data_IF_534656045336
#
_entry.id   IF_534656045336
#
_cell.length_a   1.000
_cell.length_b   1.000
_cell.length_c   1.000
_cell.angle_alpha   90.00
_cell.angle_beta   90.00
_cell.angle_gamma   90.00
#
_symmetry.space_group_name_H-M   'P 1'
#
loop_
_entity.id
_entity.type
_entity.pdbx_description
1 polymer ?
#
# COMPACT_ATOMS: atom_id res chain seq x y z
N UNK A 1 59.02 16.24 -33.16
CA UNK A 1 59.21 15.71 -32.02
C UNK A 1 58.64 16.57 -30.90
N UNK A 2 57.84 16.35 -31.16
CA UNK A 2 57.12 15.73 -29.55
C UNK A 2 56.92 16.87 -28.53
N UNK A 3 55.87 17.69 -27.88
CA UNK A 3 55.53 18.57 -27.04
C UNK A 3 54.63 17.68 -25.76
N UNK A 4 55.08 17.62 -24.54
CA UNK A 4 54.52 16.71 -23.77
C UNK A 4 53.56 18.12 -23.53
N UNK A 5 52.02 17.44 -23.25
CA UNK A 5 50.86 17.85 -22.55
C UNK A 5 50.75 17.29 -20.69
N UNK A 6 50.01 18.51 -19.97
CA UNK A 6 50.14 18.11 -18.82
C UNK A 6 49.07 17.04 -18.50
N UNK A 7 48.97 15.62 -17.81
CA UNK A 7 47.96 14.80 -16.97
C UNK A 7 47.61 15.45 -15.95
N UNK A 8 45.76 15.78 -16.39
CA UNK A 8 45.45 16.21 -15.66
C UNK A 8 44.85 14.97 -14.45
N UNK A 9 45.07 15.44 -13.07
CA UNK A 9 44.76 14.47 -12.14
C UNK A 9 43.50 14.19 -11.74
N UNK A 10 43.47 12.48 -11.69
CA UNK A 10 42.07 11.76 -11.53
C UNK A 10 41.73 12.45 -10.57
N UNK A 11 40.16 12.80 -10.02
CA UNK A 11 39.55 13.04 -8.60
C UNK A 11 39.25 11.51 -8.26
N UNK A 12 39.53 11.45 -7.19
CA UNK A 12 39.18 10.02 -6.49
C UNK A 12 37.28 10.30 -6.21
N UNK A 13 37.60 8.83 -6.22
CA UNK A 13 35.49 8.47 -6.52
C UNK A 13 35.11 8.28 -4.68
N UNK A 14 34.83 9.15 -4.72
CA UNK A 14 33.74 9.64 -3.52
C UNK A 14 32.63 8.64 -3.55
N UNK A 15 32.25 7.53 -2.99
CA UNK A 15 30.61 6.73 -2.85
C UNK A 15 29.88 7.44 -2.64
N UNK A 16 28.93 8.00 -3.72
CA UNK A 16 27.49 9.28 -3.46
C UNK A 16 26.69 8.44 -2.44
N UNK A 17 26.70 8.65 -1.31
CA UNK A 17 25.54 8.40 -0.04
C UNK A 17 24.35 8.80 -0.39
N UNK A 18 24.37 9.07 -1.39
CA UNK A 18 22.43 9.25 -2.03
C UNK A 18 21.95 8.90 -3.72
N UNK A 19 23.10 7.83 -3.99
CA UNK A 19 22.76 7.18 -5.49
C UNK A 19 22.72 5.98 -5.44
N UNK A 20 21.47 5.24 -4.53
CA UNK A 20 20.93 3.94 -4.21
C UNK A 20 19.69 4.04 -3.99
N UNK A 21 18.57 5.25 -4.63
CA UNK A 21 17.06 4.70 -4.59
C UNK A 21 16.99 3.74 -6.14
N UNK A 22 16.72 2.59 -5.79
CA UNK A 22 16.57 1.64 -6.59
C UNK A 22 15.57 2.39 -7.87
N UNK A 23 15.33 2.60 -8.64
CA UNK A 23 14.47 2.45 -9.75
C UNK A 23 13.31 1.69 -9.49
N UNK A 24 12.44 2.46 -8.90
CA UNK A 24 10.88 1.23 -8.97
C UNK A 24 10.81 0.78 -10.54
N UNK A 25 11.61 -0.40 -10.58
CA UNK A 25 10.92 -1.53 -11.79
C UNK A 25 9.97 -1.62 -11.98
N UNK A 26 9.03 -1.02 -13.41
CA UNK A 26 8.19 -1.30 -13.46
C UNK A 26 7.25 -2.98 -12.97
N UNK A 27 7.23 -3.40 -12.13
CA UNK A 27 6.89 -4.58 -11.26
C UNK A 27 5.55 -4.71 -12.40
N UNK A 28 5.55 -6.20 -11.87
CA UNK A 28 3.93 -6.42 -12.23
C UNK A 28 2.96 -6.11 -11.17
N UNK A 29 1.79 -5.63 -11.91
CA UNK A 29 0.16 -4.99 -11.20
C UNK A 29 0.44 -5.77 -9.82
N UNK A 30 0.78 -4.86 -8.90
CA UNK A 30 0.91 -5.26 -7.59
C UNK A 30 -0.77 -5.91 -6.89
N UNK A 31 -0.67 -6.63 -6.49
CA UNK A 31 -2.33 -7.33 -6.27
C UNK A 31 -2.20 -6.94 -4.65
N UNK A 32 -3.51 -7.18 -3.87
CA UNK A 32 -3.48 -7.42 -2.39
C UNK A 32 -2.77 -8.05 -1.72
N UNK A 33 -2.26 -9.48 -2.82
CA UNK A 33 -1.08 -10.25 -2.07
C UNK A 33 0.58 -9.58 -1.84
N UNK A 34 0.78 -8.50 -2.64
CA UNK A 34 1.55 -7.84 -2.20
C UNK A 34 1.56 -6.75 -1.44
N UNK A 35 0.51 -6.37 -0.87
CA UNK A 35 0.06 -6.01 -0.27
C UNK A 35 0.35 -6.73 1.66
N UNK A 36 0.18 -7.70 1.27
CA UNK A 36 0.02 -8.77 2.34
C UNK A 36 1.15 -8.92 3.01
N UNK A 37 2.12 -9.33 1.83
CA UNK A 37 3.46 -9.81 1.07
C UNK A 37 4.80 -8.32 2.08
N UNK A 38 4.26 -7.44 2.03
CA UNK A 38 5.10 -6.52 1.97
C UNK A 38 5.87 -6.14 3.71
N UNK A 39 6.74 -5.52 4.04
CA UNK A 39 7.47 -5.75 5.32
C UNK A 39 6.57 -4.45 5.95
N UNK A 40 6.44 -3.32 5.41
CA UNK A 40 5.13 -2.28 6.15
C UNK A 40 4.04 -2.88 6.66
N UNK A 41 3.01 -4.13 6.22
CA UNK A 41 2.16 -4.56 6.48
C UNK A 41 2.46 -5.67 7.91
N UNK A 42 3.54 -6.37 7.67
CA UNK A 42 3.62 -7.54 8.64
C UNK A 42 4.35 -6.56 9.89
N UNK A 43 4.56 -5.75 9.95
CA UNK A 43 5.17 -4.59 10.89
C UNK A 43 4.37 -3.81 11.76
N UNK A 44 3.08 -3.68 10.77
CA UNK A 44 1.64 -2.60 11.10
C UNK A 44 1.12 -4.18 11.86
N UNK A 45 0.65 -5.23 11.10
CA UNK A 45 0.27 -6.42 11.66
C UNK A 45 0.83 -6.93 13.13
N UNK A 46 1.94 -6.55 13.32
CA UNK A 46 2.20 -7.32 15.00
C UNK A 46 2.00 -5.92 16.06
N UNK A 47 2.00 -4.49 14.96
CA UNK A 47 1.97 -3.47 16.40
C UNK A 47 0.51 -3.64 16.80
N UNK A 48 -0.53 -3.27 16.05
CA UNK A 48 -1.77 -3.64 16.01
C UNK A 48 -2.08 -4.59 16.96
N UNK A 49 -1.14 -6.00 17.19
CA UNK A 49 -1.83 -6.59 18.05
C UNK A 49 -2.97 -7.59 17.11
N UNK A 50 -4.46 -7.91 18.30
CA UNK A 50 -4.97 -8.89 18.01
C UNK A 50 -6.37 -8.05 17.80
N UNK A 51 -6.71 -8.46 16.28
CA UNK A 51 -8.03 -7.43 15.08
C UNK A 51 -8.89 -9.00 15.02
N UNK A 52 -10.31 -8.72 15.08
CA UNK A 52 -10.93 -9.48 14.37
C UNK A 52 -10.90 -9.83 13.03
N UNK A 53 -10.55 -8.94 12.45
CA UNK A 53 -10.24 -9.10 10.65
C UNK A 53 -8.94 -10.02 10.68
N UNK A 54 -8.98 -11.04 9.63
CA UNK A 54 -8.52 -11.69 9.24
C UNK A 54 -7.51 -11.17 8.09
N UNK A 55 -5.91 -11.63 7.73
CA UNK A 55 -5.83 -11.47 6.74
C UNK A 55 -6.34 -11.54 5.28
N UNK A 56 -6.73 -13.09 5.11
CA UNK A 56 -8.01 -13.18 4.25
C UNK A 56 -8.86 -12.09 3.97
N UNK A 57 -9.84 -11.69 4.90
CA UNK A 57 -10.69 -10.82 5.14
C UNK A 57 -9.86 -9.45 4.71
N UNK A 58 -8.52 -9.41 4.65
CA UNK A 58 -7.98 -7.77 4.58
C UNK A 58 -8.08 -7.86 2.64
N UNK A 59 -7.32 -9.21 2.66
CA UNK A 59 -7.08 -9.28 0.80
C UNK A 59 -8.26 -9.47 0.44
N UNK A 60 -9.71 -10.26 0.67
CA UNK A 60 -10.26 -9.82 -0.39
C UNK A 60 -11.30 -8.45 -0.33
N UNK A 61 -11.05 -7.73 0.70
CA UNK A 61 -11.21 -6.60 0.65
C UNK A 61 -10.87 -5.53 -0.44
N UNK A 62 -9.66 -5.80 -0.07
CA UNK A 62 -8.85 -5.33 -0.93
C UNK A 62 -8.57 -4.96 -2.74
N UNK A 63 -8.76 -6.66 -3.11
CA UNK A 63 -8.92 -7.46 -4.39
C UNK A 63 -9.87 -6.75 -4.67
N UNK A 64 -11.34 -6.50 -3.77
CA UNK A 64 -12.75 -5.62 -4.26
C UNK A 64 -12.94 -4.58 -4.70
N UNK A 65 -12.17 -3.80 -3.79
CA UNK A 65 -12.09 -2.32 -4.19
C UNK A 65 -11.25 -1.94 -5.27
N UNK A 66 -9.95 -2.55 -5.42
CA UNK A 66 -9.48 -2.70 -6.77
C UNK A 66 -9.89 -2.75 -8.02
N UNK A 67 -10.86 -3.64 -8.43
CA UNK A 67 -11.41 -4.12 -9.21
C UNK A 67 -12.92 -3.42 -9.00
N UNK A 68 -13.21 -2.69 -8.31
CA UNK A 68 -14.41 -1.70 -8.21
C UNK A 68 -13.69 -0.41 -9.22
N UNK A 69 -15.09 0.39 -9.49
CA UNK A 69 -14.96 1.39 -10.62
C UNK A 69 -14.80 2.55 -8.94
N UNK A 70 -13.53 3.77 -9.65
CA UNK A 70 -12.94 4.59 -8.46
C UNK A 70 -12.57 3.98 -7.01
N UNK A 71 -12.18 2.90 -7.15
CA UNK A 71 -12.24 1.99 -6.33
C UNK A 71 -12.95 2.31 -4.63
N UNK A 72 -13.86 1.94 -5.17
CA UNK A 72 -15.10 2.19 -4.13
C UNK A 72 -15.92 1.02 -4.39
N UNK A 73 -16.88 0.54 -3.34
CA UNK A 73 -17.90 -0.27 -3.07
C UNK A 73 -19.22 -0.04 -2.19
N UNK A 74 -20.45 -0.35 -2.17
CA UNK A 74 -20.86 0.27 -1.52
C UNK A 74 -20.84 -0.93 -0.22
N UNK A 75 -21.89 -0.95 0.96
CA UNK A 75 -21.47 -1.80 2.37
C UNK A 75 -21.81 -2.76 1.94
N UNK A 76 -22.75 -2.74 0.98
CA UNK A 76 -23.82 -3.93 0.66
C UNK A 76 -22.67 -4.78 -0.37
N UNK A 77 -22.19 -4.34 -1.03
CA UNK A 77 -20.92 -5.00 -1.87
C UNK A 77 -20.22 -5.81 -1.10
N UNK A 78 -19.56 -4.97 0.07
CA UNK A 78 -18.35 -5.04 1.16
C UNK A 78 -18.64 -6.08 1.59
N UNK A 79 -19.66 -5.93 2.56
CA UNK A 79 -20.45 -6.84 3.14
C UNK A 79 -20.71 -8.29 2.14
N UNK A 80 -21.28 -8.66 1.42
CA UNK A 80 -20.72 -9.81 0.82
C UNK A 80 -19.55 -10.37 0.15
N UNK A 81 -18.79 -9.53 0.27
CA UNK A 81 -17.27 -9.67 -0.44
C UNK A 81 -16.53 -10.37 0.68
N UNK A 82 -17.18 -10.05 2.33
CA UNK A 82 -16.25 -10.39 3.44
C UNK A 82 -17.41 -11.32 4.09
N UNK A 83 -18.38 -11.84 3.75
CA UNK A 83 -19.28 -12.69 4.36
C UNK A 83 -19.93 -12.26 5.21
N UNK A 84 -20.39 -10.66 5.45
CA UNK A 84 -20.68 -10.26 7.25
C UNK A 84 -22.18 -9.70 6.75
N UNK A 85 -23.06 -9.16 7.75
CA UNK A 85 -23.76 -8.50 7.86
C UNK A 85 -23.65 -7.41 7.56
N UNK A 86 -24.05 -6.72 6.57
CA UNK A 86 -23.67 -4.89 6.35
C UNK A 86 -23.54 -4.10 7.36
N UNK A 87 -24.43 -4.37 8.43
CA UNK A 87 -24.24 -2.99 9.93
C UNK A 87 -23.11 -3.59 10.82
N UNK A 88 -22.14 -4.82 10.07
CA UNK A 88 -20.72 -5.11 10.70
C UNK A 88 -19.52 -4.27 9.54
N UNK A 89 -19.65 -3.88 8.39
CA UNK A 89 -19.52 -3.59 7.40
C UNK A 89 -17.97 -1.84 8.24
N UNK A 90 -18.95 -1.03 8.91
CA UNK A 90 -17.89 0.23 9.19
C UNK A 90 -16.89 -0.43 10.52
N UNK A 91 -17.41 -1.53 11.44
CA UNK A 91 -16.66 -2.08 12.16
C UNK A 91 -15.31 -3.15 11.18
N UNK A 92 -15.38 -4.01 10.22
CA UNK A 92 -14.65 -4.23 9.90
C UNK A 92 -13.83 -3.29 8.92
N UNK A 93 -14.12 -2.29 8.40
CA UNK A 93 -13.41 -1.39 7.30
C UNK A 93 -12.60 -0.44 8.36
N UNK A 94 -13.16 -0.65 9.92
CA UNK A 94 -12.65 0.38 11.21
C UNK A 94 -11.36 -0.28 11.08
N UNK A 95 -11.73 -1.42 11.32
CA UNK A 95 -10.23 -2.66 11.78
C UNK A 95 -9.07 -2.44 10.63
N UNK A 96 -9.60 -2.97 9.49
CA UNK A 96 -8.82 -3.02 7.95
C UNK A 96 -7.95 -1.68 8.28
N UNK A 97 -8.72 -0.26 8.40
CA UNK A 97 -8.15 1.23 8.69
C UNK A 97 -6.94 0.89 9.27
N UNK A 98 -7.43 0.66 10.34
CA UNK A 98 -6.53 0.64 11.67
C UNK A 98 -5.10 -0.21 11.37
N UNK A 99 -5.26 -1.36 10.57
CA UNK A 99 -4.18 -2.16 10.62
C UNK A 99 -3.23 -1.48 9.61
N UNK A 100 -3.61 -0.79 8.52
CA UNK A 100 -3.29 -0.39 7.25
C UNK A 100 -2.80 0.94 7.49
N UNK A 101 -3.16 1.50 8.55
CA UNK A 101 -2.90 3.37 9.42
C UNK A 101 -1.18 3.19 9.59
N UNK A 102 -1.01 4.56 8.53
CA UNK A 102 0.66 4.78 8.68
C UNK A 102 0.44 6.12 8.87
N UNK A 103 1.18 6.37 10.28
CA UNK A 103 1.11 7.79 10.23
C UNK A 103 0.10 8.71 10.72
N UNK A 104 -1.22 8.02 10.73
CA UNK A 104 -2.20 8.82 11.00
C UNK A 104 -3.47 8.41 9.69
N UNK A 105 -2.48 8.01 8.81
CA UNK A 105 -3.20 8.19 7.29
C UNK A 105 -3.36 6.85 6.83
N UNK A 106 -5.18 6.71 6.86
CA UNK A 106 -5.65 5.17 6.60
C UNK A 106 -5.54 5.51 4.92
N UNK A 107 -5.41 4.12 4.60
CA UNK A 107 -5.55 4.25 2.87
C UNK A 107 -7.16 3.66 2.77
N UNK A 108 -7.84 3.16 3.65
CA UNK A 108 -9.44 2.96 3.42
C UNK A 108 -10.29 3.58 4.39
N UNK A 109 -11.42 3.57 4.12
CA UNK A 109 -12.02 4.68 5.04
C UNK A 109 -13.43 4.09 4.40
N UNK A 110 -14.18 4.42 5.22
CA UNK A 110 -15.90 4.13 5.03
C UNK A 110 -16.30 5.20 5.45
N UNK A 111 -17.36 5.89 4.29
CA UNK A 111 -18.04 7.25 4.13
C UNK A 111 -19.39 6.48 5.03
N UNK A 112 -20.29 7.32 6.00
CA UNK A 112 -21.44 6.74 6.70
C UNK A 112 -22.64 7.36 6.41
N UNK A 113 -22.33 8.60 5.37
CA UNK A 113 -23.21 9.56 5.02
C UNK A 113 -23.80 8.86 3.64
N UNK A 114 -22.76 8.20 2.85
CA UNK A 114 -23.20 6.89 1.49
C UNK A 114 -23.27 5.90 1.34
N UNK A 115 -22.82 5.26 3.11
CA UNK A 115 -22.60 3.88 3.15
C UNK A 115 -21.38 3.36 1.78
N UNK A 116 -20.32 3.61 1.83
CA UNK A 116 -19.36 3.47 0.63
C UNK A 116 -17.99 3.18 1.67
N UNK A 117 -17.60 2.27 1.01
CA UNK A 117 -16.13 1.97 1.25
C UNK A 117 -14.82 2.46 0.36
N UNK A 118 -14.09 3.00 0.77
CA UNK A 118 -13.24 3.53 -0.26
C UNK A 118 -11.52 3.41 0.02
N UNK A 119 -10.79 2.92 -1.22
CA UNK A 119 -9.35 2.79 -1.06
C UNK A 119 -8.83 4.06 -1.69
N UNK A 120 -7.18 4.86 -0.89
CA UNK A 120 -6.77 5.71 -1.65
C UNK A 120 -5.54 5.30 -2.25
N UNK A 121 -5.61 4.49 -3.94
CA UNK A 121 -4.84 3.85 -4.41
C UNK A 121 -3.50 4.69 -4.60
N UNK A 122 -3.41 5.53 -4.34
CA UNK A 122 -2.18 6.71 -4.28
C UNK A 122 -1.25 6.49 -2.65
N UNK A 123 -2.26 6.76 -1.91
CA UNK A 123 -1.32 6.24 -0.63
C UNK A 123 -1.20 5.28 -0.52
N UNK A 124 -2.14 4.37 -1.10
CA UNK A 124 -1.49 2.76 -0.51
C UNK A 124 0.45 2.63 -1.52
N UNK A 125 0.16 3.15 -2.59
CA UNK A 125 1.64 3.18 -3.38
C UNK A 125 2.87 3.62 -2.49
N UNK A 126 2.55 5.04 -1.79
CA UNK A 126 3.26 5.72 -1.18
C UNK A 126 3.91 4.97 -0.12
N UNK A 127 2.87 4.73 1.23
CA UNK A 127 3.14 3.72 2.40
C UNK A 127 3.78 2.12 1.88
N UNK A 128 3.25 1.79 1.02
CA UNK A 128 3.00 0.25 0.54
C UNK A 128 4.20 -0.17 -0.51
N UNK A 129 4.27 0.59 -1.00
CA UNK A 129 5.34 0.40 -2.35
C UNK A 129 4.69 -0.46 -3.41
N UNK A 130 2.76 -0.41 -3.06
CA UNK A 130 2.44 -1.45 -4.43
C UNK A 130 1.63 -0.75 -4.90
N UNK A 131 1.71 -0.61 -6.39
CA UNK A 131 1.21 0.13 -7.47
C UNK A 131 -0.12 -0.86 -7.88
N UNK A 132 -1.23 -0.87 -7.84
CA UNK A 132 -2.73 -1.23 -8.49
C UNK A 132 -2.97 -0.80 -10.15
N UNK A 133 -2.88 -2.09 -10.42
CA UNK A 133 -3.22 -1.84 -11.93
C UNK A 133 -4.17 -1.39 -12.55
#
# INVERSE_FOLDING_TARGET
>A
MARPVPTKIAASAQPDLFNDVPEPTRGPSTTAADLLASATYKVQRKLVGRLAVTDEAVQQLIDALTLAPDHRLTAARAAGTLGVPTNRVPMMVSQVAKLLNVEGYPVVSSDPATQTVVLDPALLAEQYGVRLA
#
